data_IF_073331787457
#
_entry.id   IF_073331787457
#
_cell.length_a   1.000
_cell.length_b   1.000
_cell.length_c   1.000
_cell.angle_alpha   90.00
_cell.angle_beta   90.00
_cell.angle_gamma   90.00
#
_symmetry.space_group_name_H-M   'P 1'
#
loop_
_entity.id
_entity.type
_entity.pdbx_description
1 polymer ?
#
# COMPACT_ATOMS: atom_id res chain seq x y z
N UNK A 1 -3.59 2.59 -10.58
CA UNK A 1 -4.01 2.00 -9.01
C UNK A 1 -3.70 0.49 -9.21
N UNK A 2 -3.09 -0.16 -8.22
CA UNK A 2 -2.81 -1.58 -8.10
C UNK A 2 -3.70 -1.96 -6.78
N UNK A 3 -4.52 -2.83 -6.50
CA UNK A 3 -5.42 -3.33 -5.68
C UNK A 3 -5.42 -4.79 -5.71
N UNK A 4 -5.30 -5.21 -4.55
CA UNK A 4 -5.16 -7.20 -4.04
C UNK A 4 -6.87 -7.37 -3.53
N UNK A 5 -6.96 -8.37 -3.89
CA UNK A 5 -8.29 -9.17 -3.01
C UNK A 5 -7.32 -10.38 -1.91
N UNK A 6 -5.95 -10.50 -2.44
CA UNK A 6 -5.35 -11.20 -1.21
C UNK A 6 -4.67 -9.80 -0.30
N UNK A 7 -4.00 -10.43 0.69
CA UNK A 7 -3.45 -9.68 2.01
C UNK A 7 -1.69 -8.97 1.47
N UNK A 8 -1.73 -9.48 0.11
CA UNK A 8 -0.52 -9.27 -0.29
C UNK A 8 -0.27 -8.63 -1.87
N UNK A 9 0.78 -7.78 -1.78
CA UNK A 9 0.47 -7.46 -3.23
C UNK A 9 2.08 -6.43 -4.06
N UNK A 10 2.75 -6.73 -5.11
CA UNK A 10 3.82 -6.47 -5.09
C UNK A 10 3.54 -5.03 -6.41
N UNK A 11 4.43 -4.00 -5.83
CA UNK A 11 4.57 -2.58 -6.67
C UNK A 11 5.86 -2.70 -7.30
N UNK A 12 6.18 -2.31 -8.30
CA UNK A 12 6.69 -2.15 -9.14
C UNK A 12 7.06 -0.99 -9.52
N UNK A 13 8.08 -0.49 -10.52
CA UNK A 13 8.62 0.68 -10.72
C UNK A 13 8.86 1.77 -9.58
N UNK A 14 9.55 1.72 -8.80
CA UNK A 14 9.68 2.55 -7.77
C UNK A 14 10.41 3.20 -7.75
N UNK A 15 11.36 4.46 -7.71
CA UNK A 15 12.13 5.50 -7.31
C UNK A 15 12.73 4.80 -6.67
N UNK A 16 14.22 4.44 -7.18
CA UNK A 16 15.67 3.75 -6.36
C UNK A 16 15.78 5.32 -5.79
N UNK A 17 16.18 4.80 -4.27
CA UNK A 17 16.74 5.98 -3.47
C UNK A 17 16.11 6.46 -2.62
N UNK A 18 14.70 6.69 -2.88
CA UNK A 18 13.50 7.51 -2.00
C UNK A 18 13.25 6.72 -1.15
N UNK A 19 12.94 7.28 0.31
CA UNK A 19 12.58 6.64 1.01
C UNK A 19 10.72 7.14 0.88
N UNK A 20 10.07 5.91 0.42
CA UNK A 20 8.45 5.92 0.18
C UNK A 20 7.99 5.04 1.45
N UNK A 21 6.79 5.77 1.94
CA UNK A 21 5.95 5.58 2.83
C UNK A 21 4.87 4.38 2.37
N UNK A 22 4.32 3.18 3.02
CA UNK A 22 3.26 2.39 2.57
C UNK A 22 2.43 2.85 3.82
N UNK A 23 1.12 2.17 3.27
CA UNK A 23 0.10 1.86 4.00
C UNK A 23 -1.37 1.10 3.84
N UNK A 24 -1.82 0.21 4.37
CA UNK A 24 -2.59 -0.49 3.70
C UNK A 24 -4.34 0.40 3.59
N UNK A 25 -5.26 0.19 3.06
CA UNK A 25 -6.14 0.72 3.44
C UNK A 25 -7.36 -0.68 3.06
N UNK A 26 -8.23 -0.99 3.50
CA UNK A 26 -9.01 -2.02 3.78
C UNK A 26 -10.92 -1.44 2.98
N UNK A 27 -10.65 -2.61 1.75
CA UNK A 27 -11.99 -1.96 1.44
C UNK A 27 -13.35 -2.99 1.44
N UNK A 28 -14.12 -2.57 1.33
CA UNK A 28 -15.75 -3.51 1.84
C UNK A 28 -16.63 -2.94 0.77
N UNK A 29 -18.25 -3.32 0.86
CA UNK A 29 -19.21 -2.90 0.21
C UNK A 29 -19.34 -1.32 0.77
N UNK A 30 -19.20 -1.39 2.12
CA UNK A 30 -19.48 0.19 2.83
C UNK A 30 -18.11 1.35 2.34
N UNK A 31 -17.36 1.01 1.54
CA UNK A 31 -16.66 1.96 0.96
C UNK A 31 -14.93 1.68 1.80
N UNK A 32 -13.77 2.06 1.79
CA UNK A 32 -12.71 2.34 2.10
C UNK A 32 -12.70 2.33 4.06
N UNK A 33 -11.86 2.23 4.82
CA UNK A 33 -11.37 2.06 6.33
C UNK A 33 -10.51 2.77 6.32
N UNK A 34 -10.36 3.03 7.64
CA UNK A 34 -8.80 3.69 8.07
C UNK A 34 -7.94 3.22 7.36
N UNK A 35 -7.02 3.75 6.92
CA UNK A 35 -5.99 2.83 6.79
C UNK A 35 -4.50 2.40 7.99
N UNK A 36 -3.99 1.47 7.76
CA UNK A 36 -3.23 1.33 8.71
C UNK A 36 -2.16 1.70 9.11
N UNK A 37 -0.99 1.63 10.52
CA UNK A 37 0.25 2.36 10.51
C UNK A 37 1.07 2.30 9.00
N UNK A 38 1.75 3.63 8.90
CA UNK A 38 2.84 4.16 7.99
C UNK A 38 4.04 2.74 8.00
N UNK A 39 4.59 2.39 6.99
CA UNK A 39 6.21 1.98 6.74
C UNK A 39 6.84 2.21 5.86
N UNK A 40 7.88 2.83 6.40
CA UNK A 40 8.74 3.93 5.65
C UNK A 40 9.74 2.24 4.97
N UNK A 41 10.19 2.53 3.56
CA UNK A 41 10.84 1.45 2.80
C UNK A 41 11.91 2.76 2.22
N UNK A 42 13.07 1.73 1.29
CA UNK A 42 13.41 2.54 0.58
C UNK A 42 14.28 1.49 -0.68
N UNK A 43 14.18 1.46 -1.96
CA UNK A 43 14.65 0.26 -2.75
C UNK A 43 15.91 0.76 -3.41
#
# INVERSE_FOLDING_TARGET
>A
MKTALSTEITLEDQERGKALEYRVVAVNKAGEGQGSNTVAAVL
#
